data_IF_888382642211
#
_entry.id   IF_888382642211
#
_cell.length_a   1.000
_cell.length_b   1.000
_cell.length_c   1.000
_cell.angle_alpha   90.00
_cell.angle_beta   90.00
_cell.angle_gamma   90.00
#
_symmetry.space_group_name_H-M   'P 1'
#
loop_
_entity.id
_entity.type
_entity.pdbx_description
1 polymer ?
#
# COMPACT_ATOMS: atom_id res chain seq x y z
N UNK A 1 -3.10 -16.39 -7.51
CA UNK A 1 -2.50 -15.02 -8.41
C UNK A 1 -2.74 -15.07 -9.16
N UNK A 2 -3.59 -14.09 -9.99
CA UNK A 2 -4.32 -14.28 -11.38
C UNK A 2 -3.11 -14.47 -12.00
N UNK A 3 -3.39 -15.54 -13.19
CA UNK A 3 -2.30 -15.87 -13.89
C UNK A 3 -1.43 -14.54 -15.58
N UNK A 4 -2.51 -13.99 -15.54
CA UNK A 4 -2.40 -13.11 -16.61
C UNK A 4 -2.25 -11.45 -16.17
N UNK A 5 -2.33 -11.52 -14.67
CA UNK A 5 -2.41 -10.12 -13.86
C UNK A 5 -0.70 -10.48 -13.54
N UNK A 6 -0.03 -9.66 -13.62
CA UNK A 6 1.41 -9.27 -13.26
C UNK A 6 1.57 -7.87 -12.36
N UNK A 7 1.92 -8.20 -11.35
CA UNK A 7 1.83 -6.74 -10.60
C UNK A 7 3.55 -6.25 -10.95
N UNK A 8 3.60 -5.80 -11.79
CA UNK A 8 4.78 -5.47 -12.00
C UNK A 8 5.80 -4.98 -10.88
N UNK A 9 5.32 -3.52 -10.38
CA UNK A 9 6.35 -3.22 -8.89
C UNK A 9 6.01 -4.48 -8.14
N UNK A 10 6.77 -4.22 -7.49
CA UNK A 10 7.55 -4.55 -6.01
C UNK A 10 7.22 -3.21 -5.46
N UNK A 11 5.72 -3.90 -4.57
CA UNK A 11 5.80 -3.29 -3.19
C UNK A 11 6.60 -3.41 -2.37
N UNK A 12 7.79 -2.62 -2.49
CA UNK A 12 8.86 -2.92 -1.25
C UNK A 12 8.31 -2.44 -0.46
N UNK A 13 7.82 -3.62 0.54
CA UNK A 13 7.14 -3.32 1.73
C UNK A 13 8.26 -1.92 2.29
N UNK A 14 9.12 -1.17 2.48
CA UNK A 14 10.07 -0.01 2.59
C UNK A 14 9.28 1.12 3.36
N UNK A 15 9.30 0.82 4.54
CA UNK A 15 8.51 2.13 5.04
C UNK A 15 8.47 3.41 4.15
N UNK A 16 7.46 3.88 4.17
CA UNK A 16 7.93 5.33 3.15
C UNK A 16 7.15 6.68 4.70
N UNK A 17 8.64 7.23 5.29
CA UNK A 17 8.38 7.98 5.77
C UNK A 17 8.12 9.55 5.25
N UNK A 18 6.87 10.10 6.20
CA UNK A 18 6.41 11.44 5.03
C UNK A 18 6.32 12.44 6.36
N UNK A 19 7.02 13.34 6.33
CA UNK A 19 7.01 14.55 6.88
C UNK A 19 6.11 15.53 7.05
N UNK A 20 4.91 16.11 8.11
CA UNK A 20 4.46 16.98 8.21
C UNK A 20 3.88 17.88 6.57
N UNK A 21 3.10 18.16 5.92
CA UNK A 21 2.95 18.64 5.00
C UNK A 21 3.38 17.98 3.46
N UNK A 22 4.51 16.92 3.84
CA UNK A 22 4.88 16.45 2.49
C UNK A 22 4.31 16.07 1.73
N UNK A 23 4.23 16.04 0.51
CA UNK A 23 3.86 15.52 -0.96
C UNK A 23 5.09 14.37 -1.69
N UNK A 24 4.46 13.46 -1.82
CA UNK A 24 5.41 12.42 -2.49
C UNK A 24 4.88 11.39 -3.80
N UNK A 25 5.15 11.73 -4.61
CA UNK A 25 4.65 10.83 -6.18
C UNK A 25 4.87 9.24 -5.82
N UNK A 26 3.89 8.62 -5.81
CA UNK A 26 4.16 7.25 -5.93
C UNK A 26 3.56 7.04 -7.05
N UNK A 27 4.06 6.57 -7.83
CA UNK A 27 3.41 5.97 -9.40
C UNK A 27 3.38 4.80 -9.16
N UNK A 28 2.21 4.44 -9.79
CA UNK A 28 1.26 2.79 -9.49
C UNK A 28 1.97 2.24 -11.32
N UNK A 29 2.98 0.91 -11.47
CA UNK A 29 2.68 0.51 -12.41
C UNK A 29 2.63 -1.23 -12.92
N UNK A 30 1.78 -1.04 -13.57
CA UNK A 30 0.67 -3.31 -13.59
C UNK A 30 0.99 -2.96 -15.34
N UNK A 31 1.46 -4.47 -15.14
CA UNK A 31 0.95 -5.20 -16.65
C UNK A 31 0.01 -6.09 -17.02
N UNK A 32 -1.00 -5.92 -18.05
CA UNK A 32 -1.70 -6.81 -18.05
C UNK A 32 -1.29 -8.21 -19.00
N UNK A 33 -1.52 -9.12 -19.24
CA UNK A 33 -0.62 -9.63 -20.38
C UNK A 33 -2.02 -10.06 -21.39
N UNK A 34 -1.31 -9.97 -22.69
CA UNK A 34 -2.25 -10.07 -23.87
C UNK A 34 -3.12 -11.62 -23.53
N UNK A 35 -2.79 -12.57 -23.26
CA UNK A 35 -3.40 -13.75 -22.96
C UNK A 35 -4.65 -13.57 -21.95
N UNK A 36 -4.87 -12.57 -21.34
CA UNK A 36 -6.12 -12.13 -20.53
C UNK A 36 -7.51 -12.60 -21.69
N UNK A 37 -8.20 -13.80 -20.94
CA UNK A 37 -9.28 -14.47 -21.55
C UNK A 37 -10.47 -13.03 -21.64
N UNK A 38 -11.22 -12.98 -23.24
CA UNK A 38 -11.93 -12.18 -23.22
C UNK A 38 -12.72 -11.96 -22.39
N UNK A 39 -13.58 -12.80 -21.72
CA UNK A 39 -14.83 -13.23 -20.70
C UNK A 39 -14.45 -11.79 -19.59
N UNK A 40 -12.97 -11.51 -19.19
CA UNK A 40 -12.93 -10.71 -18.30
C UNK A 40 -12.51 -8.96 -19.24
N UNK A 41 -13.74 -8.15 -18.41
CA UNK A 41 -13.43 -6.68 -19.04
C UNK A 41 -13.11 -5.65 -18.15
N UNK A 42 -13.16 -6.09 -16.71
CA UNK A 42 -13.17 -5.40 -15.37
C UNK A 42 -11.83 -5.50 -15.06
N UNK A 43 -11.12 -4.66 -14.47
CA UNK A 43 -10.02 -4.95 -13.50
C UNK A 43 -10.00 -3.78 -12.46
N UNK A 44 -10.59 -4.18 -10.98
CA UNK A 44 -10.25 -3.23 -9.99
C UNK A 44 -8.98 -3.60 -9.36
N UNK A 45 -8.79 -2.48 -8.60
CA UNK A 45 -7.34 -2.46 -7.97
C UNK A 45 -7.90 -2.02 -6.45
N UNK A 46 -7.73 -2.65 -5.44
CA UNK A 46 -8.00 -2.20 -4.25
C UNK A 46 -6.42 -2.49 -3.91
N UNK A 47 -6.39 -0.61 -2.93
CA UNK A 47 -5.23 -0.44 -2.26
C UNK A 47 -5.65 0.56 -1.49
N UNK A 48 -4.86 0.27 0.16
CA UNK A 48 -5.15 0.51 1.22
C UNK A 48 -3.91 0.88 2.03
N UNK A 49 -3.45 2.67 2.06
CA UNK A 49 -2.74 3.21 2.89
C UNK A 49 -2.55 2.52 4.58
N UNK A 50 -1.68 2.25 5.21
CA UNK A 50 -1.53 1.94 6.46
C UNK A 50 -0.60 2.60 7.29
N UNK A 51 -0.69 3.17 8.44
CA UNK A 51 0.09 4.01 9.57
C UNK A 51 0.90 2.52 10.22
N UNK A 52 1.96 2.56 10.28
CA UNK A 52 2.63 1.21 10.79
C UNK A 52 3.73 1.78 11.68
N UNK A 53 3.48 3.45 12.44
CA UNK A 53 3.52 4.06 13.73
C UNK A 53 3.27 3.42 14.72
N UNK A 54 3.91 2.78 15.52
CA UNK A 54 3.14 2.69 16.57
C UNK A 54 3.55 3.34 17.55
N UNK A 55 4.71 4.13 17.63
CA UNK A 55 4.97 5.30 18.22
C UNK A 55 3.71 5.70 19.16
N UNK A 56 2.79 6.76 18.19
CA UNK A 56 1.50 7.33 18.87
C UNK A 56 0.90 5.85 19.73
N UNK A 57 0.77 4.95 19.38
CA UNK A 57 -0.01 3.91 20.36
C UNK A 57 1.01 4.00 21.37
N UNK A 58 2.41 3.62 21.67
CA UNK A 58 3.18 3.56 23.07
C UNK A 58 2.98 4.72 24.00
N UNK A 59 3.04 6.23 23.10
CA UNK A 59 3.07 6.66 23.87
C UNK A 59 1.89 6.89 24.81
N UNK A 60 0.57 7.28 23.79
CA UNK A 60 -0.62 7.08 24.84
C UNK A 60 -0.92 5.79 26.05
N UNK A 61 -0.44 4.64 25.65
CA UNK A 61 -0.42 3.95 26.75
C UNK A 61 0.71 4.38 27.83
N UNK A 62 1.60 4.74 27.78
CA UNK A 62 2.63 5.18 29.05
C UNK A 62 2.13 6.30 29.33
N UNK A 63 1.19 7.01 28.57
CA UNK A 63 0.94 8.70 29.41
C UNK A 63 -0.75 8.32 29.74
N UNK A 64 -0.93 6.55 30.13
CA UNK A 64 -2.25 6.22 30.54
C UNK A 64 -1.85 5.71 31.87
N UNK A 65 -0.72 4.92 32.01
CA UNK A 65 0.14 4.11 33.22
C UNK A 65 0.57 4.77 34.61
N UNK A 66 0.89 6.30 34.20
CA UNK A 66 1.11 7.48 35.03
C UNK A 66 0.03 7.61 35.94
N UNK A 67 -1.18 7.68 36.00
CA UNK A 67 -2.22 8.03 36.34
C UNK A 67 -3.22 6.83 37.05
#
# INVERSE_FOLDING_TARGET
ATEHFSKVECFCFTQQKLKPREVKQMPLRFVIANALPEKYKTVTLSYTFMDTDRSKVIKRVSMASEG
#
